data_IF_323588318362
#
_entry.id   IF_323588318362
#
_cell.length_a   1.000
_cell.length_b   1.000
_cell.length_c   1.000
_cell.angle_alpha   90.00
_cell.angle_beta   90.00
_cell.angle_gamma   90.00
#
_symmetry.space_group_name_H-M   'P 1'
#
loop_
_entity.id
_entity.type
_entity.pdbx_description
1 polymer ?
#
# COMPACT_ATOMS: atom_id res chain seq x y z
N UNK A 1 -14.80 -7.96 -4.40
CA UNK A 1 -13.56 -7.52 -5.16
C UNK A 1 -14.00 -6.17 -6.09
N UNK A 2 -14.70 -5.83 -6.67
CA UNK A 2 -14.80 -4.96 -8.11
C UNK A 2 -14.47 -3.92 -7.66
N UNK A 3 -14.92 -3.57 -6.27
CA UNK A 3 -14.90 -1.64 -5.94
C UNK A 3 -13.54 -1.90 -5.05
N UNK A 4 -12.96 -2.51 -5.18
CA UNK A 4 -11.11 -2.49 -4.24
C UNK A 4 -10.09 -2.34 -5.55
N UNK A 5 -10.23 -2.89 -7.22
CA UNK A 5 -9.82 -2.37 -8.08
C UNK A 5 -8.74 -1.03 -8.45
N UNK A 6 -10.04 0.01 -8.20
CA UNK A 6 -9.80 1.58 -8.56
C UNK A 6 -8.69 2.72 -7.36
N UNK A 7 -9.01 2.05 -5.99
CA UNK A 7 -8.36 2.32 -4.77
C UNK A 7 -6.78 1.39 -4.89
N UNK A 8 -6.39 0.39 -5.21
CA UNK A 8 -5.11 -0.35 -5.58
C UNK A 8 -4.45 0.16 -6.37
N UNK A 9 -4.98 0.49 -7.81
CA UNK A 9 -4.21 0.94 -9.04
C UNK A 9 -4.07 2.12 -8.70
N UNK A 10 -4.56 3.30 -8.26
CA UNK A 10 -4.26 4.79 -7.72
C UNK A 10 -3.31 4.58 -6.94
N UNK A 11 -3.17 3.48 -5.53
CA UNK A 11 -2.47 3.62 -5.01
C UNK A 11 -0.55 3.20 -5.41
N UNK A 12 -1.09 1.84 -6.28
CA UNK A 12 0.68 1.45 -6.90
C UNK A 12 0.98 2.51 -8.20
N UNK A 13 0.26 3.40 -8.80
CA UNK A 13 0.16 4.20 -10.06
C UNK A 13 0.80 5.47 -8.84
N UNK A 14 1.02 5.69 -7.83
CA UNK A 14 1.17 7.08 -7.29
C UNK A 14 2.77 6.59 -6.57
N UNK A 15 2.76 5.23 -6.20
CA UNK A 15 4.14 4.87 -5.82
C UNK A 15 4.95 4.60 -6.79
N UNK A 16 4.79 4.40 -8.51
CA UNK A 16 5.39 4.11 -9.12
C UNK A 16 5.88 5.04 -9.77
N UNK A 17 4.97 6.33 -10.02
CA UNK A 17 5.41 7.77 -10.34
C UNK A 17 6.15 8.09 -9.44
N UNK A 18 6.28 7.97 -7.90
CA UNK A 18 7.22 8.44 -6.90
C UNK A 18 9.05 7.42 -7.34
N UNK A 19 8.55 6.36 -7.52
CA UNK A 19 9.66 5.53 -7.65
C UNK A 19 10.89 6.20 -8.66
N UNK A 20 9.88 6.06 -10.14
CA UNK A 20 10.45 6.65 -11.06
C UNK A 20 11.14 8.15 -11.08
N UNK A 21 10.20 8.92 -10.07
CA UNK A 21 10.54 10.38 -9.84
C UNK A 21 12.53 9.99 -9.94
N UNK A 22 12.21 9.79 -8.11
CA UNK A 22 13.28 10.07 -7.41
C UNK A 22 14.87 8.58 -7.68
N UNK A 23 14.07 7.28 -8.41
CA UNK A 23 15.15 6.61 -8.69
C UNK A 23 15.47 6.40 -10.37
N UNK A 24 15.48 7.28 -10.93
CA UNK A 24 15.10 7.36 -12.76
C UNK A 24 15.59 8.85 -13.05
N UNK A 25 14.56 9.95 -13.02
CA UNK A 25 14.60 11.28 -13.37
C UNK A 25 15.27 11.68 -12.28
N UNK A 26 15.50 11.99 -10.91
CA UNK A 26 16.55 12.68 -10.30
C UNK A 26 16.64 12.08 -9.19
N UNK A 27 17.99 11.14 -9.54
CA UNK A 27 18.22 10.49 -7.99
C UNK A 27 18.90 11.49 -7.27
N UNK A 28 18.57 11.56 -6.20
CA UNK A 28 18.87 12.79 -5.22
C UNK A 28 20.21 12.18 -4.26
N UNK A 29 21.68 12.96 -4.37
CA UNK A 29 22.52 12.31 -3.51
C UNK A 29 22.95 13.74 -2.77
N UNK A 30 23.06 13.43 -1.38
CA UNK A 30 22.89 13.68 -0.20
C UNK A 30 24.63 14.01 0.07
N UNK A 31 24.77 15.38 0.61
CA UNK A 31 26.60 15.48 1.32
C UNK A 31 26.27 16.04 2.95
N UNK A 32 26.73 15.09 3.43
CA UNK A 32 26.96 15.58 4.73
C UNK A 32 28.53 16.40 5.28
N UNK A 33 28.67 17.01 6.11
CA UNK A 33 27.52 17.66 7.00
C UNK A 33 27.11 18.77 6.52
N UNK A 34 27.42 19.04 4.87
CA UNK A 34 26.79 20.91 4.61
C UNK A 34 25.20 20.50 3.86
N UNK A 35 25.26 18.96 4.06
CA UNK A 35 23.76 18.90 4.09
C UNK A 35 23.25 19.53 2.60
N UNK A 36 23.88 19.09 1.34
CA UNK A 36 23.96 19.35 0.21
C UNK A 36 23.40 18.27 -1.14
N UNK A 37 22.57 18.95 -1.68
CA UNK A 37 21.52 17.44 -2.61
C UNK A 37 22.32 18.40 -4.01
N UNK A 38 22.84 17.02 -4.72
CA UNK A 38 22.89 17.14 -6.39
C UNK A 38 21.78 15.75 -6.77
N UNK A 39 20.92 16.44 -7.91
CA UNK A 39 19.80 15.40 -8.77
C UNK A 39 20.52 14.62 -9.48
N UNK A 40 20.85 13.51 -9.58
CA UNK A 40 21.92 12.91 -10.88
C UNK A 40 20.62 11.75 -11.53
N UNK A 41 20.52 12.42 -12.78
CA UNK A 41 19.45 11.25 -13.07
C UNK A 41 19.02 11.46 -15.08
N UNK A 42 18.02 11.14 -15.07
CA UNK A 42 17.94 11.63 -16.52
C UNK A 42 17.58 12.72 -17.14
N UNK A 43 17.01 13.61 -16.28
CA UNK A 43 16.82 14.76 -16.14
C UNK A 43 18.28 15.79 -16.32
N UNK A 44 19.40 15.67 -15.36
CA UNK A 44 20.79 15.68 -15.68
C UNK A 44 21.07 15.42 -16.89
N UNK A 45 21.05 14.19 -17.39
CA UNK A 45 21.50 14.02 -18.79
C UNK A 45 21.02 14.77 -20.10
N UNK A 46 20.03 15.33 -19.72
CA UNK A 46 19.42 16.55 -20.83
C UNK A 46 19.96 17.97 -20.66
N UNK A 47 20.58 17.84 -19.89
CA UNK A 47 21.16 19.05 -19.49
C UNK A 47 20.55 20.40 -18.55
N UNK A 48 19.17 19.76 -18.28
CA UNK A 48 18.46 20.74 -17.34
C UNK A 48 18.98 21.04 -15.88
N UNK A 49 19.15 22.58 -15.90
CA UNK A 49 19.49 23.15 -14.51
C UNK A 49 19.21 22.03 -12.76
N UNK A 50 19.80 21.98 -11.92
CA UNK A 50 19.92 21.55 -10.62
C UNK A 50 18.91 22.01 -9.92
N UNK A 51 18.54 23.20 -10.31
CA UNK A 51 17.10 23.94 -9.23
C UNK A 51 15.90 22.68 -9.35
N UNK A 52 15.56 22.98 -10.47
CA UNK A 52 13.98 22.64 -10.93
C UNK A 52 14.19 20.89 -10.20
N UNK A 53 15.18 20.45 -10.08
CA UNK A 53 15.76 18.87 -9.73
C UNK A 53 15.51 18.50 -7.77
N UNK A 54 16.17 20.30 -7.38
CA UNK A 54 16.02 20.05 -6.07
C UNK A 54 14.61 20.83 -5.55
N UNK A 55 13.95 21.42 -6.41
CA UNK A 55 12.25 21.72 -5.94
C UNK A 55 11.57 20.69 -6.24
N UNK A 56 11.99 19.76 -7.18
CA UNK A 56 10.93 18.29 -7.30
C UNK A 56 11.57 17.15 -6.44
N UNK A 57 13.21 17.26 -5.40
CA UNK A 57 13.19 16.35 -4.58
C UNK A 57 12.54 17.25 -3.01
N UNK A 58 12.38 18.38 -3.08
CA UNK A 58 12.14 18.93 -1.91
C UNK A 58 10.01 18.93 -1.39
N UNK A 59 9.80 19.26 -2.92
CA UNK A 59 7.96 18.62 -2.91
C UNK A 59 7.83 17.40 -2.81
N UNK A 60 8.69 16.40 -3.05
CA UNK A 60 8.38 14.96 -3.18
C UNK A 60 8.85 14.77 -1.33
N UNK A 61 9.85 15.29 -0.98
CA UNK A 61 9.79 14.72 0.61
C UNK A 61 8.81 15.84 1.61
N UNK A 62 8.54 16.58 0.82
CA UNK A 62 6.87 17.25 1.49
C UNK A 62 6.00 16.22 1.61
N UNK A 63 5.44 15.75 0.46
CA UNK A 63 4.50 14.99 -0.01
C UNK A 63 4.88 13.59 1.38
N UNK A 64 6.05 13.15 1.39
CA UNK A 64 6.38 12.13 2.26
C UNK A 64 6.42 12.76 3.66
N UNK A 65 6.38 13.93 3.74
CA UNK A 65 6.26 14.11 5.14
C UNK A 65 4.34 14.64 5.54
N UNK A 66 3.97 14.63 4.49
CA UNK A 66 2.09 15.01 5.15
C UNK A 66 1.90 13.36 4.80
N UNK A 67 2.61 12.25 4.32
CA UNK A 67 2.21 10.58 4.51
C UNK A 67 2.52 10.31 5.97
N UNK A 68 3.48 11.21 6.40
CA UNK A 68 3.76 10.92 7.99
C UNK A 68 2.65 11.15 8.49
N UNK A 69 1.83 12.40 8.30
CA UNK A 69 0.47 12.61 9.00
C UNK A 69 -0.54 11.68 9.08
N UNK A 70 -0.26 11.24 8.07
CA UNK A 70 -1.47 9.78 7.91
C UNK A 70 -1.02 8.91 8.84
N UNK A 71 0.37 8.47 9.44
CA UNK A 71 0.58 6.91 10.25
C UNK A 71 -0.65 7.37 11.34
N UNK A 72 -1.12 8.48 12.40
CA UNK A 72 -2.10 8.31 13.43
C UNK A 72 -3.77 7.97 13.07
N UNK A 73 -3.47 8.45 11.55
CA UNK A 73 -5.06 8.42 10.93
C UNK A 73 -4.98 6.63 10.54
N UNK A 74 -3.99 5.90 9.94
CA UNK A 74 -3.90 4.79 9.72
C UNK A 74 -4.04 3.62 11.59
N UNK A 75 -3.48 4.24 12.44
CA UNK A 75 -3.26 3.26 13.48
C UNK A 75 -4.56 3.47 14.11
N UNK A 76 -5.27 4.77 13.98
CA UNK A 76 -6.77 5.14 14.18
C UNK A 76 -7.85 3.75 13.91
N UNK A 77 -7.34 3.76 12.42
CA UNK A 77 -8.12 3.32 11.16
C UNK A 77 -7.93 1.60 11.68
N UNK A 78 -6.77 1.02 11.65
CA UNK A 78 -6.72 -0.34 11.91
C UNK A 78 -7.11 -0.53 13.48
N UNK A 79 -7.23 0.19 14.67
CA UNK A 79 -7.60 0.06 15.78
C UNK A 79 -9.11 0.17 16.08
N UNK A 80 -9.81 1.01 14.94
CA UNK A 80 -11.43 0.44 14.62
C UNK A 80 -11.50 -0.73 14.04
N UNK A 81 -10.63 -0.99 12.94
CA UNK A 81 -10.98 -2.00 12.14
C UNK A 81 -11.10 -3.54 12.73
N UNK A 82 -9.78 -3.46 13.71
CA UNK A 82 -9.58 -4.80 14.65
C UNK A 82 -10.74 -4.66 15.57
N UNK A 83 -11.06 -3.65 16.39
CA UNK A 83 -12.05 -3.45 17.02
C UNK A 83 -13.66 -4.16 16.77
N UNK A 84 -13.96 -3.91 15.19
CA UNK A 84 -15.19 -3.69 14.67
C UNK A 84 -15.19 -5.19 14.08
N UNK A 85 -14.11 -6.19 13.71
CA UNK A 85 -13.95 -7.18 13.26
C UNK A 85 -13.73 -8.49 13.95
N UNK A 86 -12.78 -8.35 15.23
CA UNK A 86 -12.66 -9.18 16.61
C UNK A 86 -13.33 -9.04 16.98
N UNK A 87 -14.00 -7.99 18.03
CA UNK A 87 -14.32 -7.74 19.41
C UNK A 87 -15.80 -7.31 19.43
N UNK A 88 -16.54 -6.60 18.26
CA UNK A 88 -17.61 -6.73 18.53
C UNK A 88 -18.98 -7.45 17.82
N UNK A 89 -19.64 -7.63 18.17
CA UNK A 89 -20.90 -8.58 18.06
C UNK A 89 -20.78 -8.63 16.05
N UNK A 90 -21.02 -10.22 16.00
CA UNK A 90 -21.10 -10.42 14.56
C UNK A 90 -22.29 -8.72 14.05
N UNK A 91 -22.65 -8.46 12.49
CA UNK A 91 -23.03 -7.74 12.49
C UNK A 91 -24.31 -8.81 11.94
N UNK A 92 -25.48 -7.89 11.47
CA UNK A 92 -26.64 -8.99 10.95
C UNK A 92 -26.59 -8.78 9.17
N UNK A 93 -25.97 -7.89 8.75
CA UNK A 93 -25.89 -8.06 7.16
C UNK A 93 -24.63 -8.64 6.59
N UNK A 94 -23.66 -9.34 7.65
CA UNK A 94 -21.99 -9.80 6.90
C UNK A 94 -22.30 -11.33 7.47
N UNK A 95 -22.17 -12.19 6.51
CA UNK A 95 -21.75 -13.67 6.93
C UNK A 95 -20.78 -14.14 7.43
N UNK A 96 -20.65 -15.25 8.01
CA UNK A 96 -19.62 -15.75 8.42
C UNK A 96 -17.68 -15.63 7.54
N UNK A 97 -18.27 -16.13 6.58
CA UNK A 97 -17.28 -16.23 5.00
C UNK A 97 -16.35 -14.72 4.78
N UNK A 98 -17.52 -14.09 4.59
CA UNK A 98 -17.20 -12.36 4.70
C UNK A 98 -16.75 -12.01 5.39
N UNK A 99 -16.87 -11.95 6.69
CA UNK A 99 -15.82 -11.82 8.23
C UNK A 99 -14.82 -12.84 7.82
N UNK A 100 -14.49 -13.80 7.57
CA UNK A 100 -13.29 -14.59 7.90
C UNK A 100 -12.49 -13.99 6.55
N UNK A 101 -12.91 -13.71 5.58
CA UNK A 101 -12.44 -12.91 4.60
C UNK A 101 -11.37 -12.14 4.76
N UNK A 102 -12.85 -11.04 5.18
CA UNK A 102 -12.29 -9.41 5.81
C UNK A 102 -10.85 -9.69 6.66
N UNK A 103 -11.10 -10.81 7.74
CA UNK A 103 -9.72 -10.87 8.22
C UNK A 103 -8.32 -11.17 7.97
N UNK A 104 -8.41 -12.06 7.33
CA UNK A 104 -7.26 -12.60 6.58
C UNK A 104 -7.13 -11.27 5.32
N UNK A 105 -7.88 -10.37 4.77
CA UNK A 105 -7.41 -8.82 4.02
C UNK A 105 -6.60 -8.19 4.98
N UNK A 106 -7.14 -8.06 6.50
CA UNK A 106 -6.97 -7.32 7.27
C UNK A 106 -5.45 -7.52 7.80
N UNK A 107 -5.35 -8.70 7.83
CA UNK A 107 -4.21 -8.70 8.86
C UNK A 107 -2.69 -8.82 7.15
N UNK A 108 -2.83 -9.40 6.35
CA UNK A 108 -2.45 -9.11 5.19
C UNK A 108 -2.11 -7.55 4.71
N UNK A 109 -2.88 -6.44 4.69
CA UNK A 109 -3.05 -4.98 4.47
C UNK A 109 -1.79 -4.82 5.57
N UNK A 110 -2.14 -4.94 7.16
CA UNK A 110 -1.16 -4.35 7.98
C UNK A 110 0.53 -4.84 7.75
N UNK A 111 0.65 -6.33 7.28
CA UNK A 111 1.96 -6.63 7.15
C UNK A 111 2.47 -6.12 6.08
N UNK A 112 1.81 -6.43 4.60
CA UNK A 112 2.32 -5.36 3.39
C UNK A 112 2.48 -3.82 3.94
N UNK A 113 1.55 -3.36 4.60
CA UNK A 113 1.72 -1.74 4.70
C UNK A 113 2.82 -1.27 5.69
N UNK A 114 3.29 -2.14 6.77
CA UNK A 114 4.37 -2.15 7.58
C UNK A 114 5.65 -2.39 7.25
N UNK A 115 5.53 -3.42 6.09
CA UNK A 115 7.45 -3.80 5.72
C UNK A 115 7.93 -2.28 5.33
N UNK A 116 7.30 -2.00 4.02
CA UNK A 116 7.41 -0.63 3.49
C UNK A 116 7.86 0.46 4.23
N UNK A 117 6.77 0.85 5.10
CA UNK A 117 6.99 1.75 5.82
C UNK A 117 8.07 1.40 7.07
N UNK A 118 8.60 0.49 7.13
CA UNK A 118 9.82 0.03 8.31
C UNK A 118 11.25 0.55 7.48
N UNK A 119 11.00 -0.14 5.78
CA UNK A 119 12.21 -0.12 5.10
C UNK A 119 12.42 1.35 4.73
N UNK A 120 11.55 2.50 4.87
CA UNK A 120 11.60 3.53 4.59
C UNK A 120 11.67 4.63 5.96
N UNK A 121 11.70 3.90 6.99
CA UNK A 121 11.89 4.57 8.25
C UNK A 121 13.22 4.25 8.60
N UNK A 122 13.94 3.28 7.99
CA UNK A 122 14.98 3.01 8.87
C UNK A 122 16.22 3.49 8.81
N UNK A 123 16.50 3.72 7.34
CA UNK A 123 17.53 4.07 6.65
C UNK A 123 17.77 5.42 6.91
N UNK A 124 16.63 6.74 6.91
CA UNK A 124 16.89 8.04 7.48
C UNK A 124 17.17 8.12 9.24
N UNK A 125 16.86 7.27 10.16
CA UNK A 125 16.83 6.94 11.69
C UNK A 125 18.49 6.74 11.63
N UNK A 126 18.86 5.53 11.10
CA UNK A 126 19.99 5.36 10.98
C UNK A 126 21.16 6.60 10.61
N UNK A 127 21.21 7.14 9.64
CA UNK A 127 21.73 8.07 8.89
C UNK A 127 21.73 9.33 10.36
N UNK A 128 20.33 9.30 10.92
CA UNK A 128 20.53 10.92 11.18
C UNK A 128 21.14 10.26 13.03
N UNK A 129 20.89 9.18 13.38
CA UNK A 129 21.67 8.85 14.33
C UNK A 129 23.11 8.69 14.49
N UNK A 130 23.71 8.25 13.33
CA UNK A 130 24.92 8.20 12.77
C UNK A 130 25.78 9.80 12.67
N UNK A 131 24.95 10.68 12.25
CA UNK A 131 25.22 11.93 12.14
C UNK A 131 25.33 12.83 13.47
N UNK A 132 24.11 12.60 14.47
CA UNK A 132 24.36 12.94 15.52
C UNK A 132 25.49 12.88 16.58
N UNK A 133 26.33 10.98 16.52
CA UNK A 133 27.81 10.85 16.56
C UNK A 133 28.97 11.34 15.72
N UNK A 134 28.92 12.27 14.73
CA UNK A 134 29.69 12.79 14.18
C UNK A 134 30.02 11.58 13.05
N UNK A 135 29.54 10.80 12.88
CA UNK A 135 30.00 9.69 11.73
C UNK A 135 28.50 9.58 10.67
N UNK A 136 29.76 10.49 9.63
CA UNK A 136 29.61 10.65 8.37
C UNK A 136 30.35 10.55 7.37
N UNK A 137 29.99 9.24 6.43
CA UNK A 137 30.59 9.16 5.41
C UNK A 137 30.12 9.15 4.31
N UNK A 138 30.55 9.50 2.28
CA UNK A 138 29.71 9.40 1.59
C UNK A 138 29.20 7.73 1.14
N UNK A 139 30.18 7.04 1.55
CA UNK A 139 29.63 5.80 1.24
C UNK A 139 28.71 5.15 2.01
N UNK A 140 28.15 5.63 3.18
CA UNK A 140 27.28 4.90 4.00
C UNK A 140 26.15 5.89 3.57
N UNK A 141 26.20 7.17 3.36
CA UNK A 141 25.30 7.70 2.85
C UNK A 141 24.41 7.57 1.24
N UNK A 142 25.45 6.98 0.58
CA UNK A 142 25.19 6.43 -1.03
C UNK A 142 24.46 5.11 -0.57
N UNK A 143 24.82 4.52 0.12
CA UNK A 143 24.26 3.61 0.88
C UNK A 143 22.80 3.65 1.36
N UNK A 144 22.47 3.93 2.01
CA UNK A 144 21.28 4.71 2.38
C UNK A 144 20.13 4.88 1.61
N UNK A 145 20.51 5.59 0.43
CA UNK A 145 20.09 6.35 -0.41
C UNK A 145 19.62 4.94 -1.94
N UNK A 146 20.30 4.51 -1.60
CA UNK A 146 20.12 2.47 -2.80
C UNK A 146 19.49 1.97 -1.74
N UNK A 147 19.10 1.75 -0.35
CA UNK A 147 18.40 0.97 0.51
C UNK A 147 16.79 2.00 0.89
N UNK A 148 16.92 2.88 0.35
CA UNK A 148 15.66 3.85 0.42
C UNK A 148 15.18 4.08 -1.35
N UNK A 149 15.97 3.52 -2.54
CA UNK A 149 15.45 3.77 -3.81
C UNK A 149 15.14 2.14 -3.73
N UNK A 150 15.52 0.88 -2.60
CA UNK A 150 15.16 -0.61 -3.34
C UNK A 150 13.80 -0.82 -1.99
N UNK A 151 12.57 0.13 -2.07
CA UNK A 151 11.24 0.72 -1.10
C UNK A 151 10.17 -0.17 -2.12
N UNK A 152 10.76 0.33 -3.20
CA UNK A 152 9.41 0.05 -4.45
C UNK A 152 9.88 -1.58 -4.65
N UNK A 153 10.60 -2.22 -4.18
CA UNK A 153 11.39 -3.90 -4.95
C UNK A 153 10.62 -4.59 -3.86
N UNK A 154 10.98 -3.93 -2.29
CA UNK A 154 10.20 -4.28 -1.12
C UNK A 154 8.26 -4.49 -1.07
N UNK A 155 7.92 -3.13 -1.19
CA UNK A 155 6.31 -3.19 -1.38
C UNK A 155 5.71 -3.87 -2.27
N UNK A 156 6.42 -4.27 -3.59
CA UNK A 156 6.13 -5.86 -4.55
C UNK A 156 6.27 -6.72 -4.07
N UNK A 157 7.32 -7.12 -3.40
CA UNK A 157 7.31 -8.51 -2.70
C UNK A 157 6.38 -8.82 -1.42
N UNK A 158 6.07 -7.81 -0.62
CA UNK A 158 5.14 -7.82 0.21
C UNK A 158 3.81 -8.31 -0.41
N UNK A 159 3.58 -7.78 -1.48
CA UNK A 159 1.97 -7.77 -1.97
C UNK A 159 2.35 -9.16 -2.74
N UNK A 160 3.37 -9.61 -3.39
CA UNK A 160 3.63 -11.09 -4.06
C UNK A 160 3.03 -12.22 -2.80
N UNK A 161 3.57 -11.77 -1.65
CA UNK A 161 4.42 -12.91 -0.76
C UNK A 161 2.94 -12.86 0.32
N UNK A 162 1.95 -11.64 0.41
CA UNK A 162 0.60 -12.02 1.20
C UNK A 162 -0.58 -12.09 0.40
N UNK A 163 -0.76 -11.56 -0.64
CA UNK A 163 -2.07 -11.97 -1.46
C UNK A 163 -2.28 -12.97 -2.43
N UNK A 164 -3.20 -13.70 -2.07
CA UNK A 164 -2.93 -14.79 -2.81
C UNK A 164 -3.39 -15.14 -4.39
N UNK A 165 -4.95 -13.78 -4.59
CA UNK A 165 -4.78 -13.49 -6.08
C UNK A 165 -3.78 -12.94 -6.95
N UNK A 166 -3.06 -12.11 -6.08
CA UNK A 166 -1.81 -11.60 -7.22
C UNK A 166 -0.65 -13.02 -7.60
N UNK A 167 -0.28 -13.84 -5.77
CA UNK A 167 0.20 -15.08 -6.45
C UNK A 167 -0.26 -15.99 -7.43
N UNK A 168 -1.74 -16.07 -7.72
CA UNK A 168 -2.28 -16.76 -8.38
C UNK A 168 -2.17 -16.50 -10.13
N UNK A 169 -2.30 -14.68 -10.12
CA UNK A 169 -1.87 -14.12 -11.45
C UNK A 169 -0.78 -14.57 -12.14
N UNK A 170 0.37 -14.10 -10.87
CA UNK A 170 2.36 -14.53 -11.40
C UNK A 170 2.05 -16.04 -11.48
N UNK A 171 2.02 -16.63 -11.07
CA UNK A 171 1.74 -18.51 -11.35
C UNK A 171 0.87 -18.53 -12.58
N UNK A 172 -0.24 -17.66 -12.51
CA UNK A 172 -0.43 -17.97 -14.47
C UNK A 172 0.35 -17.27 -15.52
N UNK A 173 0.56 -16.26 -15.40
CA UNK A 173 1.40 -15.43 -16.22
C UNK A 173 2.49 -16.41 -16.52
N UNK A 174 3.31 -17.19 -15.28
CA UNK A 174 4.72 -17.80 -15.63
C UNK A 174 4.26 -19.59 -16.36
N UNK A 175 3.18 -19.78 -15.87
CA UNK A 175 2.49 -21.03 -16.50
C UNK A 175 1.96 -21.05 -17.96
N UNK A 176 1.72 -19.63 -18.76
CA UNK A 176 1.04 -19.78 -19.61
C UNK A 176 -0.47 -20.11 -19.78
N UNK A 177 -1.12 -20.15 -18.75
CA UNK A 177 -2.11 -20.12 -19.13
C UNK A 177 -3.24 -19.16 -18.58
N UNK A 178 -4.21 -19.79 -19.84
CA UNK A 178 -5.29 -18.58 -19.99
C UNK A 178 -6.29 -19.25 -18.93
N UNK A 179 -6.65 -17.64 -18.01
CA UNK A 179 -7.51 -17.17 -17.50
C UNK A 179 -8.56 -18.07 -17.24
N UNK A 180 -8.87 -18.71 -16.90
CA UNK A 180 -10.31 -19.37 -16.80
C UNK A 180 -11.59 -18.58 -16.05
N UNK A 181 -12.11 -18.08 -16.83
CA UNK A 181 -13.66 -16.93 -16.32
C UNK A 181 -14.04 -17.65 -15.37
N UNK A 182 -14.12 -17.01 -14.22
CA UNK A 182 -14.97 -17.48 -12.98
C UNK A 182 -16.67 -18.21 -13.64
N UNK A 183 -17.09 -19.18 -13.59
CA UNK A 183 -18.10 -20.17 -13.80
C UNK A 183 -19.05 -19.41 -12.96
N UNK A 184 -19.99 -18.35 -13.47
CA UNK A 184 -20.94 -17.51 -12.56
C UNK A 184 -21.92 -18.89 -12.11
N UNK A 185 -21.94 -19.27 -11.04
CA UNK A 185 -22.80 -20.04 -10.36
C UNK A 185 -24.40 -19.12 -10.36
N UNK A 186 -25.39 -18.82 -11.41
CA UNK A 186 -26.52 -18.77 -11.07
C UNK A 186 -27.05 -18.98 -9.97
N UNK A 187 -27.17 -18.15 -8.75
CA UNK A 187 -27.82 -18.95 -7.46
C UNK A 187 -29.31 -18.72 -7.98
N UNK A 188 -29.90 -20.20 -8.03
CA UNK A 188 -31.72 -20.03 -8.40
C UNK A 188 -32.30 -19.05 -6.98
N UNK A 189 -32.78 -18.10 -7.42
CA UNK A 189 -33.91 -17.28 -6.97
C UNK A 189 -35.10 -18.21 -6.51
N UNK A 190 -35.01 -18.79 -5.09
CA UNK A 190 -36.33 -19.66 -4.65
C UNK A 190 -37.57 -18.60 -4.70
N UNK A 191 -38.18 -18.42 -5.49
CA UNK A 191 -39.15 -17.79 -5.74
C UNK A 191 -40.07 -18.46 -4.27
N UNK A 192 -40.46 -17.25 -3.56
CA UNK A 192 -41.45 -17.39 -2.80
C UNK A 192 -42.68 -17.33 -3.16
N UNK A 193 -43.21 -18.15 -3.31
CA UNK A 193 -44.81 -18.10 -3.91
C UNK A 193 -45.74 -17.70 -2.93
N UNK A 194 -46.11 -16.58 -2.90
CA UNK A 194 -46.56 -15.82 -1.68
C UNK A 194 -47.91 -16.27 -1.99
N UNK A 195 -48.43 -17.53 -1.14
CA UNK A 195 -49.84 -17.72 -0.71
C UNK A 195 -50.53 -16.51 -0.57
N UNK A 196 -50.86 -16.21 -0.97
CA UNK A 196 -52.68 -15.11 -1.05
C UNK A 196 -53.61 -15.89 -0.61
N UNK A 197 -53.33 -16.58 0.72
CA UNK A 197 -54.77 -16.60 1.56
C UNK A 197 -55.38 -15.45 2.68
N UNK A 198 -55.93 -14.78 1.83
CA UNK A 198 -57.26 -13.96 2.21
C UNK A 198 -57.85 -14.64 3.56
N UNK A 199 -57.61 -14.03 5.04
CA UNK A 199 -57.55 -14.78 5.97
C UNK A 199 -57.88 -13.67 7.12
N UNK A 200 -59.04 -12.69 7.07
CA UNK A 200 -59.47 -12.69 8.31
C UNK A 200 -59.24 -13.04 9.61
N UNK A 201 -58.82 -12.92 10.89
CA UNK A 201 -59.56 -12.90 12.20
C UNK A 201 -58.53 -12.13 13.18
N UNK A 202 -59.07 -11.61 13.91
CA UNK A 202 -59.00 -11.43 15.42
C UNK A 202 -57.96 -11.32 16.43
N UNK A 203 -57.41 -10.22 16.68
CA UNK A 203 -56.92 -9.48 18.21
C UNK A 203 -57.21 -10.91 19.27
N UNK A 204 -56.59 -11.38 19.94
CA UNK A 204 -56.14 -11.32 21.10
C UNK A 204 -55.28 -10.96 21.86
N UNK A 205 -54.92 -9.68 22.43
CA UNK A 205 -54.18 -9.09 23.88
C UNK A 205 -52.79 -9.16 24.03
#
# INVERSE_FOLDING_TARGET
MKTMKWPLFINHSWSVWIDFGLCTLSTPYIFLPTTSFIGVGILSFFGLSYIPQMAAGALSALCEFICLSTFANSVFHWACTIYYLFVAPPSRSTSAETRRAQRHFLIGTMIQTSIPLLTLMIPPLVLIFLFSKGYYNQGLMNLGMIFYGLNGLVESLAILSVYRPYRNAVKDILNFRKSKEPKVQTIPVREVCGNSGFGRTHLRI
#
